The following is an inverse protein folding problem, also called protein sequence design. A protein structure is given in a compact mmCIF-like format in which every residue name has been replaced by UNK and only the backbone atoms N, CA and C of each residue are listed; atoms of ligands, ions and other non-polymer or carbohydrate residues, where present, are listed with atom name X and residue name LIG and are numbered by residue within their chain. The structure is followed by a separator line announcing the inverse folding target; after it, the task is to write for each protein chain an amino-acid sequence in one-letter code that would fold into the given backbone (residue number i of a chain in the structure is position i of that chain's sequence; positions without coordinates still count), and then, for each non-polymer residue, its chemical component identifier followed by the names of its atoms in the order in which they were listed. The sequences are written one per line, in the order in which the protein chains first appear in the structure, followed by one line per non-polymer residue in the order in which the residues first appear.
data_IF_076134499381
#
_entry.id   IF_076134499381
#
_cell.length_a   1.000
_cell.length_b   1.000
_cell.length_c   1.000
_cell.angle_alpha   90.00
_cell.angle_beta   90.00
_cell.angle_gamma   90.00
#
_symmetry.space_group_name_H-M   'P 1'
#
loop_
_entity.id
_entity.type
_entity.pdbx_description
1 polymer ?
#
# COMPACT_ATOMS: atom_id res chain seq x y z
N UNK A 1 1.96 -1.46 -19.58
CA UNK A 1 3.35 -0.83 -19.01
C UNK A 1 3.16 -0.19 -17.61
N UNK A 2 1.66 0.17 -16.81
CA UNK A 2 1.43 0.91 -15.72
C UNK A 2 2.09 -0.61 -14.12
N UNK A 3 1.04 -1.44 -14.85
CA UNK A 3 1.67 -2.30 -13.26
C UNK A 3 3.04 -2.92 -13.01
N UNK A 4 3.84 -3.33 -14.12
CA UNK A 4 5.38 -3.84 -13.54
C UNK A 4 5.92 -2.10 -12.98
N UNK A 5 5.73 -1.09 -13.56
CA UNK A 5 6.48 0.01 -12.95
C UNK A 5 5.78 0.36 -11.16
N UNK A 6 4.56 0.28 -11.00
CA UNK A 6 3.89 0.17 -9.59
C UNK A 6 4.24 -0.98 -8.88
N UNK A 7 4.44 -1.88 -9.19
CA UNK A 7 5.10 -3.59 -8.48
C UNK A 7 6.78 -3.20 -8.12
N UNK A 8 7.81 -2.46 -9.20
CA UNK A 8 9.01 -2.24 -8.64
C UNK A 8 9.07 -1.20 -7.52
N UNK A 9 8.45 -0.29 -7.76
CA UNK A 9 8.10 1.01 -6.90
C UNK A 9 7.76 0.35 -5.36
N UNK A 10 6.86 -0.37 -5.49
CA UNK A 10 6.25 -1.23 -4.53
C UNK A 10 7.33 -1.81 -3.50
N UNK A 11 7.96 -3.09 -4.43
CA UNK A 11 8.98 -3.63 -3.74
C UNK A 11 9.97 -2.74 -3.26
N UNK A 12 10.49 -1.79 -4.35
CA UNK A 12 11.78 -1.20 -3.69
C UNK A 12 11.19 -0.24 -2.11
N UNK A 13 10.38 0.17 -1.93
CA UNK A 13 9.92 0.93 -0.84
C UNK A 13 9.56 -0.36 0.46
N UNK A 14 9.14 -1.25 -0.05
CA UNK A 14 9.10 -2.42 1.07
C UNK A 14 10.80 -2.36 1.41
N UNK A 15 11.63 -2.69 0.42
CA UNK A 15 12.95 -2.64 0.92
C UNK A 15 13.73 -1.42 1.60
N UNK A 16 12.91 -0.66 1.65
CA UNK A 16 13.76 0.68 2.15
C UNK A 16 12.99 1.00 3.43
N UNK A 17 11.74 0.25 3.86
CA UNK A 17 10.72 0.40 4.91
C UNK A 17 11.87 -0.69 6.05
N UNK A 18 12.12 -1.86 5.78
CA UNK A 18 12.78 -2.70 6.31
C UNK A 18 14.34 -2.49 6.83
N UNK A 19 14.99 -1.65 5.97
CA UNK A 19 15.84 -0.80 6.14
C UNK A 19 16.36 -0.23 7.16
N UNK A 20 15.02 0.75 6.91
CA UNK A 20 14.74 2.21 8.01
C UNK A 20 14.11 1.27 9.58
N UNK A 21 13.71 0.13 9.42
CA UNK A 21 13.76 -0.54 10.85
C UNK A 21 15.12 -0.91 11.48
N UNK A 22 15.82 -1.82 10.27
CA UNK A 22 17.10 -2.13 11.22
C UNK A 22 18.33 -0.76 11.27
N UNK A 23 18.01 0.75 11.08
CA UNK A 23 18.57 1.40 10.96
C UNK A 23 18.02 2.31 12.61
N UNK A 24 16.58 2.37 12.63
CA UNK A 24 16.73 2.33 13.96
C UNK A 24 16.76 1.63 15.10
N UNK A 25 16.55 0.36 15.05
CA UNK A 25 17.16 -0.71 15.52
C UNK A 25 18.94 -0.90 16.01
N UNK A 26 19.69 -0.33 14.76
CA UNK A 26 21.08 -1.22 15.07
C UNK A 26 21.82 0.50 15.39
N UNK A 27 21.46 1.38 15.05
CA UNK A 27 22.00 2.76 14.85
C UNK A 27 21.44 4.19 15.74
N UNK A 28 20.68 3.88 17.31
CA UNK A 28 20.24 5.14 17.63
C UNK A 28 20.73 5.81 17.91
N UNK A 29 21.85 6.38 18.23
CA UNK A 29 22.58 7.63 18.13
C UNK A 29 22.57 8.21 16.78
N UNK A 30 22.79 7.88 15.49
CA UNK A 30 22.64 8.29 14.34
C UNK A 30 21.36 9.02 13.89
N UNK A 31 20.34 8.38 14.31
CA UNK A 31 19.19 9.10 13.50
C UNK A 31 17.77 9.54 14.73
N UNK A 32 17.52 10.67 14.19
CA UNK A 32 16.58 11.00 14.87
C UNK A 32 15.14 9.84 14.91
N UNK A 33 14.82 9.11 16.08
CA UNK A 33 13.99 8.47 15.49
C UNK A 33 12.33 9.18 15.07
N UNK A 34 11.97 10.48 15.37
CA UNK A 34 10.89 10.97 15.06
C UNK A 34 11.00 11.26 13.75
N UNK A 35 12.32 11.52 13.35
CA UNK A 35 12.23 11.61 11.40
C UNK A 35 11.94 10.19 10.81
N UNK A 36 12.51 8.88 11.46
CA UNK A 36 12.59 7.74 10.68
C UNK A 36 11.13 7.69 10.36
N UNK A 37 10.23 8.24 11.52
CA UNK A 37 9.17 7.51 11.84
C UNK A 37 8.47 8.24 10.89
N UNK A 38 8.77 9.51 10.57
CA UNK A 38 7.64 10.57 9.44
C UNK A 38 8.42 10.07 8.19
N UNK A 39 9.60 9.42 7.73
CA UNK A 39 9.96 9.07 6.16
C UNK A 39 9.11 7.80 6.33
N UNK A 40 8.60 6.86 7.13
CA UNK A 40 8.14 5.68 7.29
C UNK A 40 6.85 5.81 6.43
N UNK A 41 5.84 6.67 7.05
CA UNK A 41 4.77 7.02 6.68
C UNK A 41 4.67 7.98 5.36
N UNK A 42 5.75 8.83 5.31
CA UNK A 42 5.16 9.53 3.81
C UNK A 42 5.65 8.25 2.60
N UNK A 43 6.48 7.61 2.98
CA UNK A 43 6.55 6.13 2.02
C UNK A 43 5.46 5.46 2.25
N UNK A 44 4.21 4.97 2.87
CA UNK A 44 3.11 3.84 3.17
C UNK A 44 2.58 4.89 2.30
N UNK A 45 2.10 6.68 2.33
CA UNK A 45 1.38 7.25 1.81
C UNK A 45 1.53 6.99 0.50
N UNK A 46 2.77 7.19 -0.27
CA UNK A 46 3.00 6.94 -1.74
C UNK A 46 2.86 5.98 -1.92
N UNK A 47 2.88 4.49 -1.20
CA UNK A 47 2.43 3.55 -1.92
C UNK A 47 1.01 3.44 -2.18
N UNK A 48 0.16 3.98 -1.13
CA UNK A 48 -0.94 3.76 -0.87
C UNK A 48 -1.74 5.03 -2.36
N UNK A 49 -0.88 5.96 -2.63
CA UNK A 49 -1.36 6.58 -3.88
C UNK A 49 -1.18 6.45 -4.78
N UNK A 50 0.15 5.42 -5.16
CA UNK A 50 0.36 4.39 -6.77
C UNK A 50 -0.70 3.31 -6.12
N UNK A 51 -1.18 2.51 -5.56
CA UNK A 51 -2.47 1.52 -5.43
C UNK A 51 -3.43 2.37 -5.51
N UNK A 52 -3.97 3.59 -5.03
CA UNK A 52 -5.11 4.32 -5.09
C UNK A 52 -4.86 4.58 -7.26
N UNK A 53 -4.11 5.20 -7.52
CA UNK A 53 -3.79 5.89 -9.06
C UNK A 53 -4.25 4.57 -9.94
N UNK A 54 -3.70 2.99 -9.68
CA UNK A 54 -3.58 1.24 -10.64
C UNK A 54 -5.14 1.27 -10.54
N UNK A 55 -6.43 1.63 -9.19
CA UNK A 55 -7.36 0.89 -9.30
C UNK A 55 -8.44 1.78 -9.99
N UNK A 56 -8.25 2.88 -9.57
CA UNK A 56 -8.69 4.32 -10.78
C UNK A 56 -8.14 4.14 -12.29
N UNK A 57 -7.35 3.87 -12.77
CA UNK A 57 -7.02 3.29 -13.94
C UNK A 57 -7.78 2.05 -14.71
N UNK A 58 -7.73 0.90 -13.83
CA UNK A 58 -8.66 -0.21 -13.33
C UNK A 58 -10.13 0.27 -13.59
N UNK A 59 -10.36 1.48 -12.78
CA UNK A 59 -12.02 1.34 -12.42
C UNK A 59 -12.21 2.62 -12.50
N UNK A 60 -12.16 3.60 -13.47
CA UNK A 60 -12.21 5.39 -13.49
C UNK A 60 -13.42 5.90 -12.36
N UNK A 61 -14.54 5.13 -12.31
CA UNK A 61 -15.42 5.66 -11.39
C UNK A 61 -15.53 5.50 -9.77
N UNK A 62 -14.74 4.36 -9.41
CA UNK A 62 -14.61 4.23 -8.32
C UNK A 62 -14.20 4.93 -7.66
N UNK A 63 -14.79 4.81 -6.10
CA UNK A 63 -14.51 5.78 -5.13
C UNK A 63 -13.65 5.21 -3.93
N UNK A 64 -12.64 5.84 -4.46
CA UNK A 64 -11.15 5.08 -3.09
C UNK A 64 -11.27 5.35 -2.14
N UNK A 65 -11.62 4.59 -1.61
CA UNK A 65 -11.54 4.29 0.73
C UNK A 65 -10.06 4.14 0.73
N UNK A 66 -9.27 5.39 1.10
CA UNK A 66 -7.95 5.11 1.50
C UNK A 66 -7.51 4.65 3.28
N UNK A 67 -8.85 4.52 4.23
CA UNK A 67 -8.32 3.69 5.17
C UNK A 67 -8.82 2.18 4.83
N UNK A 68 -9.52 1.82 4.06
CA UNK A 68 -9.58 0.42 3.27
C UNK A 68 -8.11 0.40 2.43
N UNK A 69 -7.63 1.19 1.97
CA UNK A 69 -6.44 0.94 0.77
C UNK A 69 -5.25 0.53 2.13
N UNK A 70 -5.34 1.33 3.27
CA UNK A 70 -4.26 1.15 4.52
C UNK A 70 -4.36 0.03 4.80
N UNK A 71 -5.84 -0.88 5.32
CA UNK A 71 -6.10 -2.17 5.90
C UNK A 71 -5.50 -3.45 4.98
N UNK A 72 -5.69 -2.79 3.53
CA UNK A 72 -5.20 -4.28 2.84
C UNK A 72 -3.91 -4.14 2.36
N UNK A 73 -3.24 -2.74 2.47
CA UNK A 73 -1.69 -2.26 1.98
C UNK A 73 -0.60 -2.50 2.55
N UNK A 74 -0.81 -2.43 4.02
CA UNK A 74 -0.02 -2.48 5.08
C UNK A 74 0.22 -4.16 5.33
N UNK A 75 0.06 -5.02 4.67
CA UNK A 75 0.13 -6.52 4.99
C UNK A 75 1.60 -6.99 4.39
N UNK A 76 2.63 -6.75 5.24
CA UNK A 76 4.15 -7.04 4.56
C UNK A 76 4.03 -8.67 4.15
N UNK A 77 3.29 -9.35 4.08
CA UNK A 77 3.25 -10.45 3.85
C UNK A 77 2.37 -10.84 2.20
N UNK A 78 1.79 -9.82 1.56
CA UNK A 78 1.08 -10.19 0.83
C UNK A 78 1.50 -8.73 -0.71
N UNK A 79 2.18 -9.50 -1.54
CA UNK A 79 2.15 -9.19 -3.07
C UNK A 79 1.14 -8.46 -3.72
N UNK A 80 1.52 -6.99 -3.49
CA UNK A 80 0.14 -6.18 -4.42
C UNK A 80 -0.60 -6.51 -5.76
N UNK A 81 -0.62 -7.73 -6.16
CA UNK A 81 -1.17 -8.59 -7.25
C UNK A 81 -2.23 -9.38 -6.35
N UNK A 82 -2.40 -9.53 -5.15
CA UNK A 82 -2.85 -9.70 -3.81
C UNK A 82 -3.82 -9.26 -3.29
N UNK A 83 -3.38 -8.43 -3.03
CA UNK A 83 -4.25 -6.93 -2.25
C UNK A 83 -5.33 -6.74 -2.92
N UNK A 84 -4.83 -6.49 -4.39
CA UNK A 84 -5.77 -6.17 -5.34
C UNK A 84 -7.69 -6.89 -4.93
N UNK A 85 -7.05 -8.18 -5.10
CA UNK A 85 -7.96 -9.38 -4.90
C UNK A 85 -8.71 -9.58 -3.31
N UNK A 86 -7.75 -8.84 -2.60
CA UNK A 86 -8.53 -8.72 -1.19
C UNK A 86 -9.67 -7.68 -1.25
N UNK A 87 -8.88 -6.65 -1.47
CA UNK A 87 -9.64 -5.75 -1.71
C UNK A 87 -11.19 -5.24 -2.76
N UNK A 88 -10.58 -6.22 -3.94
CA UNK A 88 -12.08 -6.84 -4.27
C UNK A 88 -13.53 -7.33 -3.16
N UNK A 89 -12.78 -8.38 -2.84
CA UNK A 89 -13.13 -9.59 -2.03
C UNK A 89 -14.18 -8.51 -0.78
N UNK A 90 -13.46 -7.59 0.41
CA UNK A 90 -14.04 -6.58 1.27
C UNK A 90 -15.03 -5.96 0.93
N UNK A 91 -15.00 -5.43 -0.44
CA UNK A 91 -15.52 -4.19 -1.32
C UNK A 91 -16.82 -5.50 -1.27
N UNK A 92 -17.00 -6.68 -2.11
CA UNK A 92 -18.10 -7.76 -2.11
C UNK A 92 -18.48 -7.68 -1.05
N UNK A 93 -18.21 -8.27 0.06
CA UNK A 93 -18.32 -8.82 1.46
C UNK A 93 -19.04 -7.10 2.51
N UNK A 94 -18.91 -6.52 2.14
CA UNK A 94 -19.38 -4.91 2.91
C UNK A 94 -20.42 -4.53 1.87
N UNK A 95 -20.38 -4.52 0.54
CA UNK A 95 -21.02 -3.76 0.03
C UNK A 95 -22.05 -4.23 -1.11
N UNK A 96 -22.29 -5.68 -0.77
CA UNK A 96 -22.86 -6.68 -1.24
C UNK A 96 -23.52 -6.41 -2.87
N UNK A 97 -22.84 -6.79 -4.06
CA UNK A 97 -23.48 -6.74 -5.17
C UNK A 97 -24.90 -7.18 -4.99
N UNK A 98 -26.18 -6.60 -5.34
CA UNK A 98 -27.07 -7.13 -5.30
C UNK A 98 -27.16 -7.81 -6.32
N UNK A 99 -27.81 -9.37 -6.60
CA UNK A 99 -28.39 -9.99 -8.07
C UNK A 99 -28.58 -8.95 -9.08
N UNK A 100 -27.98 -9.22 -10.42
CA UNK A 100 -28.80 -9.65 -11.35
C UNK A 100 -28.34 -9.05 -12.67
N UNK A 101 -28.22 -10.51 -13.65
CA UNK A 101 -27.82 -10.97 -15.12
C UNK A 101 -26.47 -10.67 -15.76
#
# INVERSE_FOLDING_TARGET
MSTLIAREFDQGTMVYIGLLDKVEEQMPPFFDPARVRRVKKEIERLRLDALAAEIRAEYPDIEIDYELLELVGIDDDIPVKDEKRRLANILEERHGYADAD
#
